data_IF_352422042036
#
_entry.id   IF_352422042036
#
_cell.length_a   1.000
_cell.length_b   1.000
_cell.length_c   1.000
_cell.angle_alpha   90.00
_cell.angle_beta   90.00
_cell.angle_gamma   90.00
#
_symmetry.space_group_name_H-M   'P 1'
#
loop_
_entity.id
_entity.type
_entity.pdbx_description
1 polymer ?
#
# COMPACT_ATOMS: atom_id res chain seq x y z
N UNK A 1 12.31 53.23 26.77
CA UNK A 1 11.30 52.04 25.44
C UNK A 1 11.86 51.03 25.05
N UNK A 2 11.76 50.17 26.07
CA UNK A 2 12.27 48.57 25.64
C UNK A 2 11.34 48.22 24.77
N UNK A 3 11.82 47.62 23.52
CA UNK A 3 10.69 46.65 22.82
C UNK A 3 11.01 45.43 23.36
N UNK A 4 9.61 44.88 22.97
CA UNK A 4 9.29 43.67 23.62
C UNK A 4 8.21 43.04 22.53
N UNK A 5 9.00 42.01 21.75
CA UNK A 5 8.38 41.16 20.96
C UNK A 5 9.21 40.08 20.79
N UNK A 6 9.06 38.60 20.92
CA UNK A 6 8.19 38.23 20.49
C UNK A 6 7.43 36.80 21.82
N UNK A 7 6.49 37.29 22.59
CA UNK A 7 6.05 35.66 22.59
C UNK A 7 5.06 34.99 21.57
N UNK A 8 5.29 35.29 20.41
CA UNK A 8 4.75 34.55 19.49
C UNK A 8 5.52 33.91 18.42
N UNK A 9 6.91 34.20 18.68
CA UNK A 9 8.23 32.89 18.34
C UNK A 9 8.34 31.40 19.25
N UNK A 10 8.54 31.89 20.65
CA UNK A 10 7.50 30.98 21.31
C UNK A 10 6.96 30.05 21.75
N UNK A 11 5.46 30.64 21.49
CA UNK A 11 4.49 29.31 21.31
C UNK A 11 4.35 28.88 20.04
N UNK A 12 4.91 29.57 18.72
CA UNK A 12 5.16 28.72 17.53
C UNK A 12 6.02 27.61 17.51
N UNK A 13 7.14 28.05 18.27
CA UNK A 13 8.46 26.48 18.36
C UNK A 13 7.30 25.30 19.50
N UNK A 14 6.88 25.57 20.40
CA UNK A 14 6.20 24.55 21.12
C UNK A 14 5.10 24.01 20.48
N UNK A 15 4.33 24.65 20.20
CA UNK A 15 3.18 24.52 18.96
C UNK A 15 3.83 23.43 17.98
N UNK A 16 4.76 23.90 17.19
CA UNK A 16 5.73 22.77 16.53
C UNK A 16 6.04 21.62 16.75
N UNK A 17 6.99 21.96 17.87
CA UNK A 17 7.68 20.79 18.98
C UNK A 17 6.18 19.79 19.51
N UNK A 18 5.44 20.34 19.87
CA UNK A 18 3.96 19.46 20.26
C UNK A 18 3.28 18.74 18.69
N UNK A 19 2.97 19.43 17.81
CA UNK A 19 2.73 18.66 16.70
C UNK A 19 3.98 17.57 16.17
N UNK A 20 4.76 17.94 16.22
CA UNK A 20 5.98 17.01 15.95
C UNK A 20 5.87 15.96 16.71
N UNK A 21 6.00 15.98 18.17
CA UNK A 21 5.82 14.97 19.17
C UNK A 21 4.86 13.69 18.90
N UNK A 22 3.34 14.94 18.70
CA UNK A 22 2.14 13.92 18.75
C UNK A 22 2.03 12.95 17.09
N UNK A 23 2.88 13.90 16.03
CA UNK A 23 2.92 12.97 14.83
C UNK A 23 4.06 12.02 15.04
N UNK A 24 4.95 12.32 15.53
CA UNK A 24 5.79 11.05 15.92
C UNK A 24 5.04 9.96 16.61
N UNK A 25 4.50 10.34 17.57
CA UNK A 25 3.95 9.23 18.56
C UNK A 25 2.69 8.75 16.84
N UNK A 26 1.71 9.56 16.85
CA UNK A 26 1.14 8.33 15.95
C UNK A 26 1.60 7.84 14.73
N UNK A 27 2.38 8.68 13.76
CA UNK A 27 3.38 7.96 13.04
C UNK A 27 3.81 5.99 13.82
N UNK A 28 4.82 6.75 14.97
CA UNK A 28 5.17 5.54 16.00
C UNK A 28 4.10 4.33 16.09
N UNK A 29 2.57 5.09 16.27
CA UNK A 29 1.39 3.82 16.63
C UNK A 29 0.69 3.16 15.52
N UNK A 30 1.41 4.05 14.15
CA UNK A 30 0.41 3.53 12.58
C UNK A 30 1.32 2.44 12.32
N UNK A 31 2.67 2.28 12.61
CA UNK A 31 3.90 1.89 11.95
C UNK A 31 3.60 0.50 13.26
N UNK A 32 3.85 0.73 14.08
CA UNK A 32 3.26 -0.53 14.86
C UNK A 32 2.39 -0.96 14.99
N UNK A 33 0.71 -0.73 14.40
CA UNK A 33 -0.51 -1.54 13.55
C UNK A 33 -0.24 -2.09 12.84
N UNK A 34 0.41 -1.39 11.67
CA UNK A 34 0.70 -2.01 10.48
C UNK A 34 1.87 -3.17 10.42
N UNK A 35 3.01 -2.95 11.34
CA UNK A 35 3.95 -4.44 11.49
C UNK A 35 3.38 -5.19 12.26
N UNK A 36 2.64 -4.92 13.24
CA UNK A 36 1.78 -5.93 13.98
C UNK A 36 0.70 -6.75 13.21
N UNK A 37 -0.22 -5.79 12.53
CA UNK A 37 -1.06 -6.19 11.38
C UNK A 37 -0.22 -7.28 10.39
N UNK A 38 0.16 -6.78 10.39
CA UNK A 38 1.18 -7.83 8.66
C UNK A 38 2.35 -8.35 9.25
N UNK A 39 2.25 -8.71 10.04
CA UNK A 39 3.55 -9.65 11.13
C UNK A 39 3.96 -10.99 10.07
N UNK A 40 2.78 -11.57 9.89
CA UNK A 40 2.79 -12.42 9.15
C UNK A 40 3.29 -12.51 7.60
N UNK A 41 2.93 -11.59 7.14
CA UNK A 41 3.86 -11.03 5.86
C UNK A 41 5.07 -10.25 5.46
N UNK A 42 5.37 -9.82 6.64
CA UNK A 42 6.85 -9.29 7.05
C UNK A 42 7.74 -10.43 7.13
N UNK A 43 7.57 -11.51 7.63
CA UNK A 43 8.59 -12.33 7.80
C UNK A 43 7.89 -14.13 6.96
N UNK A 44 7.59 -13.62 5.31
CA UNK A 44 7.29 -14.40 4.59
C UNK A 44 8.72 -14.40 3.19
N UNK A 45 8.92 -15.45 3.39
CA UNK A 45 10.56 -15.98 2.61
C UNK A 45 9.66 -15.78 0.78
N UNK A 46 10.17 -15.02 0.14
CA UNK A 46 9.29 -14.75 -1.10
C UNK A 46 10.63 -15.96 -2.08
N UNK A 47 10.04 -17.18 -2.58
CA UNK A 47 10.76 -18.33 -3.45
C UNK A 47 11.36 -17.45 -4.53
N UNK A 48 12.25 -17.47 -4.76
CA UNK A 48 13.04 -16.78 -5.98
C UNK A 48 12.47 -16.88 -7.14
N UNK A 49 11.74 -18.28 -7.53
CA UNK A 49 10.91 -18.61 -8.79
C UNK A 49 9.86 -18.57 -9.14
N UNK A 50 9.51 -17.51 -7.26
CA UNK A 50 7.92 -16.41 -8.21
C UNK A 50 8.81 -14.83 -8.58
N UNK A 51 9.50 -14.45 -7.91
CA UNK A 51 9.68 -13.55 -8.93
C UNK A 51 10.71 -13.42 -10.33
N UNK A 52 12.07 -14.65 -10.05
CA UNK A 52 11.96 -15.10 -11.59
C UNK A 52 12.22 -16.16 -12.09
N UNK A 53 10.67 -16.26 -12.53
CA UNK A 53 10.83 -17.90 -12.83
C UNK A 53 11.00 -18.47 -14.32
N UNK A 54 11.20 -17.97 -15.38
CA UNK A 54 12.08 -17.64 -16.28
C UNK A 54 13.47 -17.94 -16.00
N UNK A 55 14.50 -17.92 -15.16
CA UNK A 55 15.72 -17.70 -14.93
C UNK A 55 16.42 -18.48 -13.81
N UNK A 56 15.52 -19.05 -12.94
CA UNK A 56 15.67 -20.31 -11.84
C UNK A 56 16.56 -21.32 -12.38
N UNK A 57 17.09 -21.90 -11.86
CA UNK A 57 17.78 -23.11 -12.24
C UNK A 57 16.83 -24.06 -11.93
N UNK A 58 16.05 -24.98 -12.46
CA UNK A 58 14.80 -25.55 -12.12
C UNK A 58 15.53 -26.93 -11.05
N UNK A 59 16.63 -27.48 -10.76
CA UNK A 59 17.26 -28.13 -9.67
C UNK A 59 17.15 -27.39 -8.73
N UNK A 60 16.74 -25.92 -8.78
CA UNK A 60 17.05 -25.32 -6.89
C UNK A 60 16.37 -25.29 -6.51
N UNK A 61 14.53 -26.10 -6.92
CA UNK A 61 13.48 -26.10 -6.41
C UNK A 61 12.76 -27.86 -6.01
N UNK A 62 11.76 -27.57 -5.39
CA UNK A 62 11.37 -28.60 -4.96
C UNK A 62 10.83 -29.67 -6.09
N UNK A 63 11.25 -30.91 -5.92
CA UNK A 63 10.76 -31.65 -6.87
C UNK A 63 9.39 -31.71 -7.72
N UNK A 64 8.23 -31.14 -6.74
CA UNK A 64 7.36 -31.53 -7.67
C UNK A 64 6.57 -30.49 -8.12
N UNK A 65 7.79 -29.12 -8.44
CA UNK A 65 7.91 -28.24 -9.00
C UNK A 65 8.33 -28.12 -10.49
N UNK A 66 9.49 -28.97 -10.58
CA UNK A 66 10.23 -29.46 -11.77
C UNK A 66 9.85 -29.54 -12.82
N UNK A 67 9.01 -30.26 -13.26
CA UNK A 67 8.07 -30.82 -14.20
C UNK A 67 7.44 -29.42 -14.86
N UNK A 68 6.43 -28.77 -14.18
CA UNK A 68 5.62 -27.63 -14.65
C UNK A 68 6.65 -26.51 -14.57
N UNK A 69 7.70 -26.05 -13.71
CA UNK A 69 8.71 -24.95 -14.12
C UNK A 69 9.25 -25.31 -15.58
N UNK A 70 9.36 -26.62 -16.29
CA UNK A 70 9.89 -26.71 -17.42
C UNK A 70 9.04 -26.62 -18.21
N UNK A 71 7.85 -26.70 -17.81
CA UNK A 71 6.97 -26.45 -18.72
C UNK A 71 6.45 -25.53 -18.95
N UNK A 72 6.79 -24.09 -18.03
CA UNK A 72 6.27 -23.07 -17.60
C UNK A 72 7.64 -21.83 -18.90
N UNK A 73 8.80 -22.43 -18.39
CA UNK A 73 9.90 -21.93 -18.87
C UNK A 73 9.60 -22.07 -20.71
N UNK A 74 9.33 -22.67 -21.31
CA UNK A 74 9.08 -23.62 -22.36
C UNK A 74 8.61 -22.74 -23.03
N UNK A 75 7.39 -22.36 -22.11
CA UNK A 75 6.15 -21.34 -22.93
C UNK A 75 6.61 -20.07 -23.39
N UNK A 76 6.85 -19.94 -24.85
CA UNK A 76 7.17 -18.57 -25.42
C UNK A 76 6.64 -17.63 -25.53
N UNK A 77 5.55 -17.89 -25.04
CA UNK A 77 4.60 -16.72 -24.93
C UNK A 77 4.55 -16.02 -23.77
N UNK A 78 4.14 -17.08 -22.87
CA UNK A 78 4.82 -16.56 -21.61
C UNK A 78 5.88 -16.31 -21.11
N UNK A 79 6.92 -16.02 -21.75
CA UNK A 79 8.42 -15.74 -21.22
C UNK A 79 8.43 -14.54 -21.92
N UNK A 80 7.42 -13.96 -23.27
CA UNK A 80 7.81 -13.05 -23.92
C UNK A 80 6.41 -12.29 -23.43
N UNK A 81 5.87 -12.42 -22.60
CA UNK A 81 4.81 -11.98 -21.87
C UNK A 81 5.36 -11.27 -20.67
N UNK A 82 5.85 -11.91 -19.67
CA UNK A 82 7.08 -11.78 -18.97
C UNK A 82 8.50 -10.80 -19.08
N UNK A 83 8.33 -10.27 -20.40
CA UNK A 83 9.98 -9.46 -20.54
C UNK A 83 9.19 -8.24 -21.08
N UNK A 84 7.87 -8.21 -21.44
CA UNK A 84 7.58 -7.13 -21.51
C UNK A 84 7.40 -6.33 -20.13
N UNK A 85 7.32 -6.80 -18.72
CA UNK A 85 7.79 -6.28 -17.66
C UNK A 85 6.43 -5.36 -16.80
N UNK A 86 5.01 -5.33 -18.03
CA UNK A 86 3.84 -5.09 -17.21
C UNK A 86 3.15 -5.82 -16.97
N UNK A 87 3.16 -7.00 -17.65
CA UNK A 87 2.88 -8.71 -17.08
C UNK A 87 2.95 -9.09 -16.03
N UNK A 88 2.02 -8.86 -14.63
CA UNK A 88 2.48 -9.88 -13.97
C UNK A 88 1.98 -11.09 -14.07
N UNK A 89 2.78 -11.83 -14.53
CA UNK A 89 1.79 -13.82 -15.28
C UNK A 89 1.37 -14.11 -14.06
N UNK A 90 1.17 -13.99 -12.94
CA UNK A 90 0.61 -14.43 -11.90
C UNK A 90 -0.62 -13.90 -11.56
N UNK A 91 -0.75 -12.84 -12.20
CA UNK A 91 -2.34 -12.15 -11.76
C UNK A 91 -3.29 -12.68 -12.75
N UNK A 92 -3.18 -13.40 -14.37
CA UNK A 92 -3.58 -14.21 -15.09
C UNK A 92 -4.16 -15.32 -15.20
N UNK A 93 -5.26 -15.05 -15.15
CA UNK A 93 -6.09 -16.69 -15.40
C UNK A 93 -5.88 -17.98 -16.01
N UNK A 94 -4.46 -17.63 -17.06
CA UNK A 94 -3.99 -18.23 -17.96
C UNK A 94 -3.10 -19.23 -17.03
N UNK A 95 -2.61 -18.16 -15.85
CA UNK A 95 -1.33 -19.37 -15.26
C UNK A 95 -2.00 -19.96 -14.23
N UNK A 96 -3.29 -19.72 -13.57
CA UNK A 96 -4.17 -20.66 -13.31
C UNK A 96 -4.83 -21.44 -13.54
N UNK A 97 -4.87 -21.74 -15.12
CA UNK A 97 -5.71 -22.44 -15.81
C UNK A 97 -4.79 -23.51 -16.66
N UNK A 98 -3.13 -23.12 -16.73
CA UNK A 98 -2.44 -24.03 -17.31
C UNK A 98 -1.19 -24.76 -16.60
N UNK A 99 -0.87 -23.89 -15.23
CA UNK A 99 -0.25 -24.26 -14.52
C UNK A 99 -0.79 -24.28 -12.86
N UNK A 100 -1.76 -25.08 -12.58
CA UNK A 100 -2.62 -25.04 -11.51
C UNK A 100 -1.77 -25.47 -10.26
N UNK A 101 -0.93 -25.86 -10.23
CA UNK A 101 0.03 -26.42 -9.26
C UNK A 101 1.12 -25.42 -8.64
N UNK A 102 1.71 -24.66 -9.95
CA UNK A 102 2.41 -23.93 -9.58
C UNK A 102 1.37 -22.18 -8.91
N UNK A 103 0.18 -22.53 -9.70
CA UNK A 103 -0.64 -21.17 -9.30
C UNK A 103 -1.04 -21.29 -7.57
N UNK A 104 -0.86 -22.53 -7.15
CA UNK A 104 -1.40 -22.35 -5.61
C UNK A 104 -0.43 -22.34 -5.06
N UNK A 105 0.41 -22.71 -5.48
CA UNK A 105 1.54 -22.01 -4.59
C UNK A 105 2.36 -20.54 -4.56
N UNK A 106 1.86 -20.13 -5.88
CA UNK A 106 2.38 -18.91 -5.70
C UNK A 106 1.32 -17.33 -5.58
N UNK A 107 0.14 -17.86 -5.70
CA UNK A 107 -1.26 -16.97 -5.28
C UNK A 107 -1.16 -16.26 -3.87
N UNK A 108 -0.46 -16.79 -3.13
CA UNK A 108 -0.02 -16.56 -1.50
C UNK A 108 1.10 -15.46 -2.12
N UNK A 109 2.19 -15.69 -2.48
CA UNK A 109 2.86 -14.68 -2.52
C UNK A 109 2.70 -13.53 -3.07
N UNK A 110 2.12 -13.71 -4.35
CA UNK A 110 1.18 -12.13 -5.00
C UNK A 110 -0.22 -11.51 -4.64
N UNK A 111 -0.98 -12.24 -3.58
CA UNK A 111 -1.55 -11.63 -2.65
C UNK A 111 -1.16 -10.82 -1.67
N UNK A 112 -0.22 -11.47 -1.19
CA UNK A 112 0.76 -10.58 0.00
C UNK A 112 1.23 -9.36 -0.68
N UNK A 113 1.78 -8.94 -2.05
CA UNK A 113 2.49 -8.09 -3.12
C UNK A 113 1.50 -6.87 -2.73
N UNK A 114 -0.02 -7.12 -3.16
CA UNK A 114 -1.30 -5.72 -2.98
C UNK A 114 -1.45 -4.90 -1.71
N UNK A 115 -0.83 -5.85 -0.71
CA UNK A 115 -1.29 -5.17 0.55
C UNK A 115 0.30 -4.29 1.00
N UNK A 116 1.77 -5.15 0.56
CA UNK A 116 2.71 -3.70 0.51
C UNK A 116 2.61 -2.85 -0.03
N UNK A 117 2.00 -2.96 -1.09
CA UNK A 117 1.64 -1.38 -2.27
C UNK A 117 0.15 -0.08 -1.85
N UNK A 118 -0.58 -0.94 -1.21
CA UNK A 118 -1.49 -0.70 -0.13
C UNK A 118 -0.87 0.18 0.99
N UNK A 119 -0.21 -0.65 1.84
CA UNK A 119 0.45 -0.09 2.58
C UNK A 119 1.49 1.34 2.64
N UNK A 120 2.32 0.69 1.95
CA UNK A 120 2.83 2.63 1.48
C UNK A 120 1.81 3.43 0.94
N UNK A 121 1.09 2.68 -0.27
CA UNK A 121 0.11 3.67 -0.55
C UNK A 121 -0.64 4.92 0.77
N UNK A 122 -0.96 3.92 1.51
CA UNK A 122 -1.84 4.02 2.83
C UNK A 122 -0.43 5.36 3.81
N UNK A 123 0.43 4.83 3.88
CA UNK A 123 1.76 5.55 4.52
C UNK A 123 1.47 6.51 3.94
N UNK A 124 1.82 6.92 2.67
CA UNK A 124 2.16 8.08 1.90
C UNK A 124 0.85 9.42 1.96
N UNK A 125 -0.57 8.32 1.83
CA UNK A 125 -1.35 9.37 2.40
C UNK A 125 -1.91 9.91 3.50
N UNK A 126 -1.33 8.76 4.59
CA UNK A 126 -1.73 9.37 6.07
C UNK A 126 -0.21 10.68 6.13
N UNK A 127 0.93 10.39 5.19
CA UNK A 127 1.65 11.24 5.35
C UNK A 127 1.05 12.81 4.92
N UNK A 128 0.67 12.98 3.77
CA UNK A 128 0.13 13.79 2.94
C UNK A 128 -1.32 14.16 4.05
N UNK A 129 -1.90 13.78 4.53
CA UNK A 129 -3.02 14.32 5.57
C UNK A 129 -2.14 14.89 6.58
N UNK A 130 -0.88 14.24 7.38
CA UNK A 130 -0.57 15.19 8.20
C UNK A 130 0.52 16.14 7.87
N UNK A 131 0.90 16.12 6.81
CA UNK A 131 1.98 17.31 6.32
C UNK A 131 1.14 18.53 5.82
N UNK A 132 -0.37 18.50 5.49
CA UNK A 132 -0.90 19.53 5.00
C UNK A 132 -1.90 19.97 6.19
N UNK A 133 -1.95 19.85 7.86
CA UNK A 133 -1.97 19.66 8.89
C UNK A 133 -3.92 20.34 8.50
N UNK A 134 -4.69 19.67 7.88
CA UNK A 134 -6.18 19.91 7.67
C UNK A 134 -6.86 19.17 9.16
N UNK A 135 -6.48 20.69 9.93
CA UNK A 135 -7.26 20.46 11.28
C UNK A 135 -8.72 19.96 10.94
N UNK A 136 -9.21 19.06 9.89
CA UNK A 136 -10.81 18.30 10.25
C UNK A 136 -10.66 17.06 9.34
N UNK A 137 -9.39 16.58 9.41
CA UNK A 137 -9.56 15.37 8.96
C UNK A 137 -9.38 14.33 10.01
N UNK A 138 -9.90 13.55 10.53
CA UNK A 138 -9.74 12.37 11.81
C UNK A 138 -9.07 11.04 10.97
N UNK A 139 -8.28 10.78 11.16
CA UNK A 139 -7.39 9.33 10.53
C UNK A 139 -7.97 8.47 11.19
N UNK A 140 -8.10 7.92 11.87
CA UNK A 140 -9.02 6.78 13.11
C UNK A 140 -10.16 6.63 13.26
N UNK A 141 -10.89 8.22 13.79
CA UNK A 141 -12.41 7.67 14.00
C UNK A 141 -13.08 7.98 12.68
N UNK A 142 -13.22 8.82 11.68
CA UNK A 142 -14.23 9.13 10.36
C UNK A 142 -14.13 8.55 9.26
N UNK A 143 -12.82 7.66 9.36
CA UNK A 143 -12.67 6.55 7.76
C UNK A 143 -11.93 7.40 7.03
N UNK A 144 -11.55 8.32 7.46
CA UNK A 144 -10.85 9.39 5.96
C UNK A 144 -9.75 8.71 5.40
N UNK A 145 -8.90 7.59 5.80
CA UNK A 145 -7.66 7.13 5.43
C UNK A 145 -8.86 5.68 4.64
N UNK A 146 -9.52 5.45 5.19
CA UNK A 146 -10.33 4.12 3.79
C UNK A 146 -10.98 4.82 2.75
N UNK A 147 -11.51 5.80 2.95
CA UNK A 147 -12.22 6.74 1.82
C UNK A 147 -11.09 6.97 0.52
N UNK A 148 -9.98 7.93 1.30
CA UNK A 148 -8.86 8.04 0.36
C UNK A 148 -8.14 6.93 -0.50
N UNK A 149 -8.21 5.71 -0.17
CA UNK A 149 -7.61 4.63 -0.19
C UNK A 149 -8.63 4.01 -1.56
N UNK A 150 -9.68 3.80 -1.55
CA UNK A 150 -10.75 3.48 -2.60
C UNK A 150 -10.70 4.67 -3.81
N UNK A 151 -10.99 4.07 -5.14
CA UNK A 151 -11.04 4.32 -6.49
C UNK A 151 -12.43 4.91 -6.61
N UNK A 152 -13.59 4.74 -5.23
CA UNK A 152 -15.04 5.75 -4.92
C UNK A 152 -14.61 7.06 -5.33
N UNK A 153 -15.17 7.92 -6.25
CA UNK A 153 -15.42 9.24 -7.06
C UNK A 153 -16.21 9.78 -5.89
N UNK A 154 -16.32 10.85 -5.55
CA UNK A 154 -17.35 11.33 -4.41
C UNK A 154 -18.89 12.07 -5.91
N UNK A 155 -19.49 11.81 -5.45
CA UNK A 155 -20.71 12.32 -6.17
C UNK A 155 -21.43 13.45 -5.82
N UNK A 156 -20.43 15.06 -6.22
CA UNK A 156 -20.42 16.06 -5.85
C UNK A 156 -21.95 16.66 -6.34
N UNK A 157 -22.52 16.02 -7.37
CA UNK A 157 -24.04 16.97 -7.86
C UNK A 157 -24.62 16.24 -6.73
N UNK A 158 -24.61 14.96 -6.25
CA UNK A 158 -26.04 14.51 -5.10
C UNK A 158 -25.27 15.29 -3.74
N UNK A 159 -24.04 15.65 -3.42
CA UNK A 159 -23.62 16.22 -2.75
C UNK A 159 -24.44 17.47 -2.57
N UNK A 160 -24.38 18.21 -3.47
CA UNK A 160 -24.69 19.91 -4.01
C UNK A 160 -26.07 19.98 -3.67
N UNK A 161 -27.02 18.92 -4.01
CA UNK A 161 -28.64 18.80 -4.29
C UNK A 161 -28.81 18.95 -2.65
N UNK A 162 -28.18 18.31 -1.43
CA UNK A 162 -28.11 18.34 -0.39
C UNK A 162 -27.65 19.49 0.66
N UNK A 163 -27.57 19.89 0.11
CA UNK A 163 -26.15 21.44 1.05
C UNK A 163 -27.37 22.07 0.64
N UNK A 164 -28.14 22.89 2.03
CA UNK A 164 -28.70 24.05 1.95
C UNK A 164 -27.91 24.91 1.79
N UNK A 165 -28.19 25.78 1.06
CA UNK A 165 -27.46 27.57 1.18
C UNK A 165 -27.82 28.04 2.27
N UNK A 166 -26.84 27.73 3.40
CA UNK A 166 -27.04 28.81 4.55
C UNK A 166 -26.67 30.08 4.11
N UNK A 167 -27.96 31.14 4.39
CA UNK A 167 -28.11 32.27 3.82
C UNK A 167 -26.96 33.15 4.59
N UNK A 168 -26.37 33.55 3.84
CA UNK A 168 -25.09 34.69 4.66
C UNK A 168 -26.08 35.57 5.12
N UNK A 169 -25.67 36.10 6.28
CA UNK A 169 -26.29 36.89 7.24
C UNK A 169 -25.40 38.25 7.60
#
# INVERSE_FOLDING_TARGET
>A
MKYMVPDKLRFKAEYMALTFLLASNSISTVIYIILNRFSDLLGIDIPIWVSIPFEINVAEIELSLQEPLIELQSDKIMRGKFKDGKYNIWKTNDVATKYPLFWDKAQFYVIAFPTSYLVEAGFSRVSQILSKACNRLDIVKRGDLRLSLTSIEPNIKKLVEKDQPQGSH
#
